data_IF_512261184597
#
_entry.id   IF_512261184597
#
_cell.length_a   1.000
_cell.length_b   1.000
_cell.length_c   1.000
_cell.angle_alpha   90.00
_cell.angle_beta   90.00
_cell.angle_gamma   90.00
#
_symmetry.space_group_name_H-M   'P 1'
#
loop_
_entity.id
_entity.type
_entity.pdbx_description
1 polymer ?
#
# COMPACT_ATOMS: atom_id res chain seq x y z
N UNK A 1 22.07 -3.98 21.85
CA UNK A 1 20.99 -4.58 22.47
C UNK A 1 19.75 -3.87 22.21
N UNK A 2 18.87 -5.16 21.79
CA UNK A 2 17.22 -4.65 21.60
C UNK A 2 17.02 -4.49 23.17
N UNK A 3 16.13 -3.94 23.90
CA UNK A 3 15.48 -3.81 25.10
C UNK A 3 14.52 -5.16 24.50
N UNK A 4 13.88 -5.75 25.24
CA UNK A 4 13.06 -6.97 25.15
C UNK A 4 11.77 -5.89 25.63
N UNK A 5 10.73 -5.89 24.32
CA UNK A 5 9.73 -5.02 24.46
C UNK A 5 8.72 -5.58 25.51
N UNK A 6 7.70 -4.97 25.56
CA UNK A 6 6.32 -6.04 26.51
C UNK A 6 5.79 -6.82 25.73
N UNK A 7 4.91 -7.55 25.41
CA UNK A 7 4.15 -8.37 24.86
C UNK A 7 3.08 -7.54 24.12
N UNK A 8 2.48 -6.95 24.54
CA UNK A 8 1.72 -5.95 24.23
C UNK A 8 2.11 -4.92 23.25
N UNK A 9 3.37 -4.33 23.12
CA UNK A 9 3.80 -3.74 21.88
C UNK A 9 4.06 -4.64 20.91
N UNK A 10 4.35 -5.95 20.64
CA UNK A 10 4.60 -6.67 19.76
C UNK A 10 3.40 -7.16 19.23
N UNK A 11 1.74 -6.93 20.12
CA UNK A 11 0.47 -7.20 19.83
C UNK A 11 0.12 -5.58 19.42
N UNK A 12 0.47 -4.50 18.87
CA UNK A 12 0.36 -3.08 18.56
C UNK A 12 1.19 -3.30 17.40
N UNK A 13 2.38 -3.58 17.29
CA UNK A 13 3.05 -3.62 16.11
C UNK A 13 2.89 -4.28 14.92
N UNK A 14 2.09 -5.49 15.65
CA UNK A 14 1.50 -7.18 14.68
C UNK A 14 -0.02 -6.19 13.81
N UNK A 15 -0.66 -5.45 14.97
CA UNK A 15 -1.62 -4.64 14.19
C UNK A 15 -1.33 -4.01 13.27
N UNK A 16 -0.36 -3.07 13.28
CA UNK A 16 -0.15 -1.63 12.69
C UNK A 16 0.60 -2.39 11.18
N UNK A 17 1.21 -3.85 11.15
CA UNK A 17 1.62 -4.17 10.24
C UNK A 17 0.63 -5.10 9.24
N UNK A 18 -0.62 -5.50 9.93
CA UNK A 18 -1.92 -5.99 9.26
C UNK A 18 -2.49 -4.52 8.42
N UNK A 19 -2.76 -3.46 9.18
CA UNK A 19 -3.25 -2.53 8.62
C UNK A 19 -2.59 -1.95 7.41
N UNK A 20 -0.99 -1.87 7.23
CA UNK A 20 -0.09 -1.57 6.43
C UNK A 20 -0.20 -2.12 5.29
N UNK A 21 -0.06 -3.81 5.45
CA UNK A 21 -0.59 -4.85 4.01
C UNK A 21 -1.78 -4.37 4.10
N UNK A 22 -2.74 -4.36 4.48
CA UNK A 22 -4.07 -3.86 3.91
C UNK A 22 -4.09 -2.64 3.21
N UNK A 23 -3.27 -1.55 3.24
CA UNK A 23 -3.44 0.19 2.85
C UNK A 23 -2.09 -0.48 1.56
N UNK A 24 -0.97 -1.24 1.72
CA UNK A 24 -0.11 -1.69 0.41
C UNK A 24 -1.15 -2.63 -0.62
N UNK A 25 -2.09 -3.67 0.18
CA UNK A 25 -3.45 -4.58 -1.10
C UNK A 25 -4.11 -3.46 -1.47
N UNK A 26 -4.46 -2.23 -1.42
CA UNK A 26 -5.36 -1.12 -1.77
C UNK A 26 -4.39 -0.41 -2.78
N UNK A 27 -3.11 0.15 -2.59
CA UNK A 27 -2.48 0.68 -3.57
C UNK A 27 -2.07 -0.30 -4.43
N UNK A 28 -1.54 -1.28 -4.36
CA UNK A 28 -1.69 -2.47 -5.79
C UNK A 28 -2.97 -2.58 -6.49
N UNK A 29 -4.15 -2.62 -5.99
CA UNK A 29 -5.49 -2.98 -6.81
C UNK A 29 -5.95 -1.54 -7.79
N UNK A 30 -5.59 -0.35 -7.38
CA UNK A 30 -5.35 0.67 -7.88
C UNK A 30 -4.28 0.98 -8.93
N UNK A 31 -2.94 0.38 -8.88
CA UNK A 31 -1.92 0.73 -9.47
C UNK A 31 -1.42 0.09 -10.46
N UNK A 32 -1.52 -1.24 -10.33
CA UNK A 32 -1.79 -2.28 -10.91
C UNK A 32 -2.11 -2.56 -12.71
N UNK A 33 -3.48 -2.43 -12.19
CA UNK A 33 -4.48 -2.09 -13.34
C UNK A 33 -4.03 -0.84 -14.19
N UNK A 34 -3.55 0.17 -13.21
CA UNK A 34 -3.64 1.62 -14.37
C UNK A 34 -2.21 1.49 -14.91
N UNK A 35 -1.20 0.78 -14.04
CA UNK A 35 0.01 0.54 -14.84
C UNK A 35 0.34 -0.43 -15.84
N UNK A 36 -0.76 -1.37 -16.44
CA UNK A 36 -1.22 -2.68 -17.16
C UNK A 36 -1.47 -1.32 -18.40
N UNK A 37 -2.60 -1.13 -18.17
CA UNK A 37 -3.40 0.15 -18.70
C UNK A 37 -2.92 0.93 -19.60
N UNK A 38 -1.85 2.03 -18.77
CA UNK A 38 -0.63 2.52 -19.81
C UNK A 38 -0.13 1.89 -20.56
N UNK A 39 0.72 0.77 -20.07
CA UNK A 39 1.96 0.25 -20.67
C UNK A 39 0.99 -0.40 -22.31
N UNK A 40 -0.47 -1.09 -22.03
CA UNK A 40 -1.09 -1.42 -23.27
C UNK A 40 -1.82 -0.56 -24.40
N UNK A 41 -1.57 0.68 -23.54
CA UNK A 41 -1.96 1.86 -24.50
C UNK A 41 -0.79 2.47 -25.58
N UNK A 42 0.86 2.34 -24.42
CA UNK A 42 1.75 2.40 -25.41
C UNK A 42 1.69 1.77 -26.49
N UNK A 43 1.37 0.38 -26.44
CA UNK A 43 1.06 -0.63 -27.18
C UNK A 43 0.17 -0.26 -28.81
N UNK A 44 -0.88 0.07 -27.89
CA UNK A 44 -2.05 0.25 -28.87
C UNK A 44 -1.07 1.59 -29.85
N UNK A 45 -0.15 2.51 -29.24
CA UNK A 45 0.11 3.86 -30.21
C UNK A 45 0.81 2.98 -31.05
N UNK A 46 1.94 2.42 -30.87
CA UNK A 46 3.16 1.62 -31.65
C UNK A 46 2.01 0.65 -32.59
N UNK A 47 1.28 0.13 -32.32
CA UNK A 47 0.66 -0.69 -33.29
C UNK A 47 -0.55 0.47 -34.23
N UNK A 48 -0.93 1.15 -34.27
CA UNK A 48 -1.44 2.40 -35.06
C UNK A 48 -0.51 3.04 -35.99
N UNK A 49 0.57 3.23 -35.33
CA UNK A 49 1.76 3.93 -35.64
C UNK A 49 2.56 2.78 -36.83
N UNK A 50 2.43 1.61 -37.10
CA UNK A 50 2.90 0.34 -37.64
C UNK A 50 1.86 0.37 -38.90
N UNK A 51 0.54 0.70 -38.43
CA UNK A 51 -0.38 0.77 -39.77
C UNK A 51 -0.08 1.39 -40.87
N UNK A 52 0.29 2.40 -40.59
CA UNK A 52 0.35 3.61 -41.35
C UNK A 52 1.84 3.37 -42.27
N UNK A 53 2.42 2.45 -41.53
CA UNK A 53 4.08 2.06 -42.26
C UNK A 53 4.45 0.40 -41.99
N UNK A 54 4.16 -0.35 -42.55
CA UNK A 54 4.45 -1.93 -42.27
C UNK A 54 5.28 -2.19 -42.21
N UNK A 55 5.91 -1.29 -40.99
CA UNK A 55 7.89 -1.50 -40.81
C UNK A 55 7.62 -2.94 -39.66
N UNK A 56 6.21 -3.22 -39.03
CA UNK A 56 6.51 -4.45 -38.24
C UNK A 56 5.78 -5.74 -38.61
N UNK A 57 6.38 -6.76 -38.13
CA UNK A 57 5.69 -8.41 -38.40
C UNK A 57 5.19 -8.49 -37.14
N UNK A 58 4.06 -9.19 -37.30
CA UNK A 58 3.24 -9.65 -35.77
C UNK A 58 3.80 -10.39 -35.06
N UNK A 59 4.99 -11.01 -35.22
CA UNK A 59 5.98 -11.15 -33.77
C UNK A 59 5.94 -9.83 -33.41
N UNK A 60 6.44 -8.79 -33.82
CA UNK A 60 7.62 -8.02 -33.18
C UNK A 60 6.06 -7.61 -32.57
N UNK A 61 5.10 -6.72 -33.08
CA UNK A 61 4.07 -6.30 -32.03
C UNK A 61 3.80 -7.26 -30.88
N UNK A 62 3.95 -8.30 -30.88
CA UNK A 62 3.20 -9.33 -30.11
C UNK A 62 4.71 -9.18 -28.69
N UNK A 63 5.34 -9.09 -29.22
CA UNK A 63 6.90 -8.47 -28.06
C UNK A 63 6.40 -7.39 -27.13
N UNK A 64 5.94 -6.00 -28.19
CA UNK A 64 5.85 -5.08 -27.74
C UNK A 64 4.94 -4.85 -27.03
N UNK A 65 3.96 -5.64 -27.36
CA UNK A 65 2.69 -5.58 -26.41
C UNK A 65 3.40 -6.28 -24.94
N UNK A 66 3.74 -7.65 -25.12
CA UNK A 66 4.43 -8.46 -23.83
C UNK A 66 5.46 -6.85 -23.10
N UNK A 67 6.25 -6.86 -23.89
CA UNK A 67 7.26 -5.56 -22.87
C UNK A 67 6.28 -4.42 -22.23
N UNK A 68 5.93 -3.76 -23.04
CA UNK A 68 4.94 -2.63 -22.82
C UNK A 68 4.46 -2.66 -21.55
N UNK A 69 3.18 -3.78 -21.81
CA UNK A 69 1.87 -4.73 -20.72
C UNK A 69 3.07 -5.01 -19.33
N UNK A 70 4.44 -5.41 -19.39
CA UNK A 70 5.27 -5.75 -18.45
C UNK A 70 5.65 -4.98 -17.90
N UNK A 71 5.83 -3.63 -18.49
CA UNK A 71 6.98 -2.49 -17.74
C UNK A 71 5.64 -1.55 -17.18
N UNK A 72 4.67 -1.68 -17.36
CA UNK A 72 3.62 -0.94 -17.02
C UNK A 72 3.04 -1.38 -15.51
N UNK A 73 3.03 -2.77 -15.56
CA UNK A 73 2.94 -3.49 -13.93
C UNK A 73 4.11 -3.21 -13.26
N UNK A 74 5.34 -3.64 -13.94
CA UNK A 74 6.26 -3.52 -13.22
C UNK A 74 6.20 -1.92 -12.38
N UNK A 75 6.17 -0.98 -13.48
CA UNK A 75 6.45 0.22 -12.67
C UNK A 75 4.76 0.51 -11.76
N UNK A 76 4.19 -0.18 -11.83
CA UNK A 76 2.76 -0.04 -11.12
C UNK A 76 2.74 -0.39 -9.84
N UNK A 77 3.76 -1.47 -9.69
CA UNK A 77 4.47 -2.89 -8.40
C UNK A 77 4.87 -1.89 -7.70
N UNK A 78 6.45 -1.48 -8.55
CA UNK A 78 7.71 -0.43 -7.85
C UNK A 78 6.46 0.62 -7.32
N UNK A 79 5.52 1.14 -7.67
CA UNK A 79 5.45 3.02 -6.73
C UNK A 79 4.92 2.79 -5.77
N UNK A 80 3.32 1.12 -5.74
CA UNK A 80 3.24 0.58 -4.32
C UNK A 80 4.39 0.18 -3.40
N UNK A 81 5.33 -0.14 -3.87
CA UNK A 81 6.57 -0.89 -3.07
C UNK A 81 7.25 0.39 -1.99
N UNK A 82 7.26 1.61 -3.23
CA UNK A 82 8.08 2.42 -2.69
C UNK A 82 7.46 3.24 -1.62
N UNK A 83 5.66 3.11 -1.47
CA UNK A 83 5.08 3.98 -0.67
C UNK A 83 5.06 2.98 0.83
N UNK A 84 6.46 2.12 0.97
CA UNK A 84 6.23 1.77 2.65
C UNK A 84 6.91 2.20 2.68
N UNK A 85 6.58 2.03 4.61
CA UNK A 85 6.84 3.15 5.53
C UNK A 85 7.19 2.69 6.76
N UNK A 86 7.75 3.43 7.58
CA UNK A 86 8.33 3.03 9.11
C UNK A 86 7.38 2.49 9.54
N UNK A 87 7.88 2.36 11.08
CA UNK A 87 6.87 1.73 11.98
C UNK A 87 6.43 3.45 12.51
N UNK A 88 6.76 4.42 12.81
CA UNK A 88 6.51 5.60 13.18
C UNK A 88 5.25 6.30 12.12
N UNK A 89 5.58 6.11 10.54
CA UNK A 89 4.68 6.81 10.03
C UNK A 89 3.65 5.40 9.24
N UNK A 90 3.75 4.27 10.23
CA UNK A 90 2.35 3.51 10.52
C UNK A 90 1.81 3.87 11.31
N UNK A 91 2.30 3.91 12.49
CA UNK A 91 1.11 4.42 13.66
C UNK A 91 0.66 5.68 13.34
N UNK A 92 0.81 6.82 12.29
CA UNK A 92 0.72 8.03 12.22
C UNK A 92 -0.47 7.99 11.10
N UNK A 93 -0.19 7.06 9.99
CA UNK A 93 -1.61 6.70 9.16
C UNK A 93 -2.63 5.89 10.03
N UNK A 94 -2.25 4.96 10.51
CA UNK A 94 -3.61 4.02 11.55
C UNK A 94 -4.08 5.34 12.52
N UNK A 95 -3.81 6.03 13.22
CA UNK A 95 -3.84 7.37 13.84
C UNK A 95 -4.94 8.42 13.10
N UNK A 96 -4.71 8.83 11.98
CA UNK A 96 -5.34 9.41 10.86
C UNK A 96 -6.30 8.43 10.33
N UNK A 97 -6.24 7.39 9.76
CA UNK A 97 -7.21 6.43 9.32
C UNK A 97 -8.26 6.14 9.90
N UNK A 98 -8.05 5.89 11.49
CA UNK A 98 -8.94 5.04 12.19
C UNK A 98 -9.27 5.72 13.53
N UNK A 99 -8.54 7.64 13.54
CA UNK A 99 -9.17 8.46 14.44
C UNK A 99 -8.57 8.28 16.02
N UNK A 100 -7.53 7.49 16.11
CA UNK A 100 -6.79 7.12 17.16
C UNK A 100 -6.68 8.72 17.85
N UNK A 101 -6.14 9.47 17.88
CA UNK A 101 -6.18 10.71 18.29
C UNK A 101 -4.46 10.86 18.46
N UNK A 102 -3.71 10.22 17.77
CA UNK A 102 -2.09 10.62 17.78
C UNK A 102 -2.09 8.91 18.76
N UNK A 103 -2.50 8.58 19.67
CA UNK A 103 -2.38 7.27 20.60
C UNK A 103 -1.00 6.13 19.98
N UNK A 104 -1.66 5.71 18.69
CA UNK A 104 -0.73 4.88 18.30
C UNK A 104 0.84 5.23 17.85
N UNK A 105 1.27 6.17 17.60
CA UNK A 105 2.37 6.90 17.24
C UNK A 105 3.32 7.54 18.45
N UNK A 106 2.48 7.86 18.91
CA UNK A 106 2.84 8.44 20.62
C UNK A 106 3.27 7.08 21.41
N UNK A 107 2.52 5.92 21.29
CA UNK A 107 2.91 4.81 22.45
C UNK A 107 4.10 4.03 21.57
N UNK A 108 4.29 4.11 19.96
CA UNK A 108 5.39 3.63 19.49
C UNK A 108 6.53 4.69 19.74
N UNK A 109 6.34 6.31 19.73
CA UNK A 109 7.17 7.06 19.69
C UNK A 109 8.44 6.48 21.63
N UNK A 110 7.36 6.79 22.33
CA UNK A 110 7.72 5.92 23.79
C UNK A 110 8.16 4.85 24.02
N UNK A 111 8.07 3.75 22.80
CA UNK A 111 8.70 2.51 23.43
C UNK A 111 10.05 2.27 22.22
N UNK A 112 10.26 3.24 21.30
CA UNK A 112 11.15 3.39 20.74
C UNK A 112 12.45 4.68 21.03
N UNK A 113 12.02 5.12 21.91
CA UNK A 113 12.85 5.91 22.92
C UNK A 113 12.86 7.40 22.69
N UNK A 114 12.20 7.44 21.31
CA UNK A 114 12.17 8.75 21.11
C UNK A 114 11.57 9.92 21.96
N UNK A 115 10.32 9.32 22.33
CA UNK A 115 9.42 10.22 23.59
C UNK A 115 9.89 9.59 25.18
N UNK A 116 10.69 10.42 25.61
CA UNK A 116 11.34 10.02 26.95
C UNK A 116 9.71 10.09 28.12
N UNK A 117 9.20 9.78 28.89
CA UNK A 117 8.46 9.72 29.88
C UNK A 117 8.75 8.64 31.21
N UNK A 118 8.10 8.57 32.06
CA UNK A 118 8.28 7.99 33.38
C UNK A 118 7.29 6.49 33.09
N UNK A 119 7.86 5.43 33.66
CA UNK A 119 7.33 4.21 32.77
C UNK A 119 6.44 3.32 33.07
N UNK A 120 5.65 4.22 34.07
CA UNK A 120 4.58 4.20 34.76
C UNK A 120 3.27 4.92 33.68
N UNK A 121 3.72 6.15 33.05
CA UNK A 121 2.73 6.19 31.59
C UNK A 121 3.31 6.01 30.71
N UNK A 122 4.46 5.00 30.23
CA UNK A 122 4.92 4.40 29.32
C UNK A 122 3.43 3.10 28.66
N UNK A 123 3.56 2.35 30.41
CA UNK A 123 2.90 1.49 30.03
C UNK A 123 1.05 1.59 30.18
N UNK A 124 0.55 2.81 31.49
CA UNK A 124 -0.85 2.97 30.61
C UNK A 124 -1.11 3.74 29.26
N UNK A 125 -0.11 4.53 28.38
CA UNK A 125 -0.07 4.57 27.29
C UNK A 125 -0.90 3.62 26.05
N UNK A 126 0.11 2.47 26.63
CA UNK A 126 0.09 1.43 25.70
C UNK A 126 -0.94 0.51 25.92
N UNK A 127 -1.78 0.74 27.43
CA UNK A 127 -2.77 -0.23 27.66
C UNK A 127 -3.75 0.56 26.96
N UNK A 128 -3.78 1.89 27.41
CA UNK A 128 -5.11 2.52 26.18
C UNK A 128 -5.11 2.85 24.90
N UNK A 129 -3.76 2.57 23.82
CA UNK A 129 -3.65 2.51 22.73
C UNK A 129 -4.30 0.95 22.33
N UNK A 130 -3.77 0.07 22.97
CA UNK A 130 -4.54 -1.46 22.83
C UNK A 130 -6.22 -1.65 23.01
N UNK A 131 -7.17 -0.93 23.78
CA UNK A 131 -8.00 -0.58 23.86
C UNK A 131 -8.65 0.09 22.88
N UNK A 132 -7.95 0.96 22.95
CA UNK A 132 -8.85 1.97 21.45
C UNK A 132 -8.52 1.26 19.88
N UNK A 133 -7.49 0.31 19.95
CA UNK A 133 -7.14 -0.35 18.72
C UNK A 133 -7.79 -1.18 18.45
N UNK A 134 -8.20 -1.93 19.52
CA UNK A 134 -9.18 -3.41 19.57
C UNK A 134 -10.44 -2.97 19.19
N UNK A 135 -11.44 -1.55 19.77
CA UNK A 135 -12.28 -1.30 19.19
C UNK A 135 -12.57 -0.53 17.40
N UNK A 136 -11.32 -0.60 16.56
CA UNK A 136 -11.11 0.02 15.32
C UNK A 136 -11.73 -1.50 14.33
N UNK A 137 -12.96 -0.89 13.82
CA UNK A 137 -13.57 -1.73 12.82
C UNK A 137 -12.77 -1.38 11.42
N UNK A 138 -11.74 -1.92 11.40
CA UNK A 138 -11.31 -2.35 10.02
C UNK A 138 -12.02 -2.32 8.80
N UNK A 139 -12.78 -3.44 8.66
CA UNK A 139 -13.46 -3.60 7.41
C UNK A 139 -14.59 -1.88 7.11
N UNK A 140 -15.48 -1.45 8.12
CA UNK A 140 -16.15 -0.34 7.50
C UNK A 140 -15.13 0.73 7.65
N UNK A 141 -14.44 1.07 8.32
CA UNK A 141 -13.37 2.23 8.14
C UNK A 141 -12.17 2.19 7.00
N UNK A 142 -11.99 1.05 6.65
CA UNK A 142 -10.82 0.87 5.67
C UNK A 142 -10.83 0.17 4.65
N UNK A 143 -11.94 -0.43 4.00
CA UNK A 143 -12.50 -1.60 3.09
C UNK A 143 -11.32 -1.41 1.67
N UNK A 144 -11.77 -2.28 0.76
CA UNK A 144 -10.84 -2.87 -0.38
C UNK A 144 -11.61 -1.85 -1.04
N UNK A 145 -10.89 -1.39 -2.01
CA UNK A 145 -11.18 0.00 -3.10
C UNK A 145 -10.81 -0.79 -4.38
N UNK A 146 -11.96 -1.90 -5.09
CA UNK A 146 -11.97 -1.59 -6.34
C UNK A 146 -12.52 -0.95 -6.87
N UNK A 147 -11.73 -0.16 -8.14
CA UNK A 147 -12.41 0.34 -8.96
C UNK A 147 -12.51 -0.65 -10.34
N UNK A 148 -13.65 -0.57 -10.52
CA UNK A 148 -14.14 -1.43 -11.62
C UNK A 148 -13.91 -0.88 -13.08
N UNK A 149 -14.08 0.03 -12.68
CA UNK A 149 -13.62 0.96 -14.13
C UNK A 149 -11.81 0.82 -14.83
N UNK A 150 -11.78 0.53 -13.78
CA UNK A 150 -10.37 0.24 -14.43
C UNK A 150 -9.77 -1.00 -15.11
N UNK A 151 -10.69 -2.17 -14.23
CA UNK A 151 -10.92 -3.58 -14.69
C UNK A 151 -11.40 -3.63 -15.87
N UNK A 152 -12.56 -2.83 -15.88
CA UNK A 152 -13.87 -3.11 -17.07
C UNK A 152 -13.32 -2.42 -18.50
N UNK A 153 -11.48 -0.88 -18.45
CA UNK A 153 -11.40 -0.74 -19.37
C UNK A 153 -10.14 -1.84 -20.00
N UNK A 154 -9.81 -2.48 -18.99
CA UNK A 154 -8.51 -3.37 -19.21
C UNK A 154 -9.38 -5.23 -19.83
N UNK A 155 -10.86 -5.03 -19.36
CA UNK A 155 -11.55 -6.57 -19.92
C UNK A 155 -11.79 -5.96 -21.79
N UNK A 156 -12.26 -4.78 -21.73
CA UNK A 156 -12.91 -4.05 -23.11
C UNK A 156 -11.62 -4.01 -24.14
N UNK A 157 -10.46 -3.55 -23.80
CA UNK A 157 -9.63 -3.90 -24.57
C UNK A 157 -9.15 -5.24 -24.70
N UNK A 158 -9.03 -6.27 -24.26
CA UNK A 158 -9.15 -7.28 -24.84
C UNK A 158 -9.99 -7.91 -25.87
#
# INVERSE_FOLDING_TARGET
>A
MTTPHPPEYETLVGQLGRWDRRRLVNLALTWLPRGLLAGLMVAALAAAAARLRPLLDEQQLLLIIAITGALGLLAGLVWTLVQRHDLAQRARFADRQFRLQERSATAVEIQTGRLTVPPIFADQQLEDTLRAVDNVDTGAQFPFKLNWQDFAMLLGAA
#
